data_IF_818981201173
#
_entry.id   IF_818981201173
#
_cell.length_a   1.000
_cell.length_b   1.000
_cell.length_c   1.000
_cell.angle_alpha   90.00
_cell.angle_beta   90.00
_cell.angle_gamma   90.00
#
_symmetry.space_group_name_H-M   'P 1'
#
loop_
_entity.id
_entity.type
_entity.pdbx_description
1 polymer ?
#
# COMPACT_ATOMS: atom_id res chain seq x y z
N UNK A 1 5.82 -9.42 26.17
CA UNK A 1 7.34 -9.88 26.00
C UNK A 1 7.68 -10.93 24.74
N UNK A 2 8.26 -10.64 23.94
CA UNK A 2 8.54 -11.68 23.17
C UNK A 2 9.56 -12.43 23.25
N UNK A 3 9.92 -14.04 22.74
CA UNK A 3 10.75 -14.49 22.65
C UNK A 3 12.18 -13.78 21.51
N UNK A 4 13.60 -13.89 22.41
CA UNK A 4 14.55 -12.78 21.13
C UNK A 4 14.50 -13.15 19.90
N UNK A 5 14.67 -14.70 19.54
CA UNK A 5 14.39 -15.83 18.32
C UNK A 5 12.93 -15.25 17.40
N UNK A 6 12.50 -15.08 18.06
CA UNK A 6 11.47 -14.95 17.71
C UNK A 6 10.45 -13.69 16.76
N UNK A 7 11.46 -12.44 17.32
CA UNK A 7 10.72 -11.11 17.56
C UNK A 7 10.88 -10.83 16.08
N UNK A 8 11.55 -10.94 14.95
CA UNK A 8 11.84 -10.11 13.73
C UNK A 8 10.42 -11.36 12.76
N UNK A 9 10.41 -12.59 12.85
CA UNK A 9 9.57 -13.37 12.59
C UNK A 9 7.66 -12.82 12.77
N UNK A 10 8.01 -12.29 14.23
CA UNK A 10 6.76 -11.89 14.97
C UNK A 10 6.12 -10.66 14.09
N UNK A 11 7.08 -9.90 14.35
CA UNK A 11 6.89 -8.29 13.79
C UNK A 11 6.44 -7.91 12.04
N UNK A 12 7.23 -8.88 11.15
CA UNK A 12 6.63 -9.29 9.76
C UNK A 12 5.38 -9.41 9.48
N UNK A 13 4.89 -10.81 10.34
CA UNK A 13 4.02 -10.97 10.32
C UNK A 13 2.44 -10.27 11.29
N UNK A 14 2.92 -9.56 11.57
CA UNK A 14 1.93 -9.27 12.95
C UNK A 14 1.83 -7.64 12.45
N UNK A 15 2.82 -6.72 12.26
CA UNK A 15 2.92 -5.28 11.82
C UNK A 15 2.84 -5.18 10.10
N UNK A 16 2.41 -6.35 9.27
CA UNK A 16 3.21 -5.91 7.96
C UNK A 16 1.93 -4.64 7.77
N UNK A 17 1.78 -4.87 5.92
CA UNK A 17 0.56 -4.10 5.31
C UNK A 17 -0.60 -4.87 5.93
N UNK A 18 -1.88 -4.34 5.76
CA UNK A 18 -2.94 -4.95 5.73
C UNK A 18 -3.45 -5.28 7.44
N UNK A 19 -2.30 -5.70 8.52
CA UNK A 19 -2.57 -5.73 9.80
C UNK A 19 -3.72 -4.56 10.39
N UNK A 20 -4.57 -5.29 11.05
CA UNK A 20 -5.60 -4.37 12.05
C UNK A 20 -5.26 -3.46 13.18
N UNK A 21 -3.98 -3.85 13.60
CA UNK A 21 -3.14 -3.25 14.74
C UNK A 21 -2.90 -1.90 14.53
N UNK A 22 -3.20 -1.00 14.94
CA UNK A 22 -3.45 0.27 15.36
C UNK A 22 -2.18 0.92 16.34
N UNK A 23 -1.25 -0.07 17.46
CA UNK A 23 -1.32 -0.22 17.95
C UNK A 23 0.00 -0.78 19.14
N UNK A 24 0.68 -1.02 19.14
CA UNK A 24 1.58 -2.65 19.38
C UNK A 24 2.86 -2.19 20.48
N UNK A 25 2.60 -2.35 21.88
CA UNK A 25 3.71 -2.33 22.99
C UNK A 25 4.58 -3.94 22.95
N UNK A 26 5.71 -4.12 22.76
CA UNK A 26 6.47 -5.22 23.15
C UNK A 26 7.89 -4.70 23.79
N UNK A 27 8.31 -5.74 25.06
CA UNK A 27 9.92 -5.97 25.47
C UNK A 27 10.54 -7.16 24.24
N UNK A 28 11.49 -6.25 24.04
CA UNK A 28 12.53 -6.61 23.31
C UNK A 28 13.57 -6.42 23.75
N UNK A 29 14.95 -7.20 23.18
CA UNK A 29 16.81 -7.00 23.33
C UNK A 29 16.59 -5.42 22.83
N UNK A 30 17.46 -4.51 23.36
CA UNK A 30 17.72 -3.10 23.42
C UNK A 30 18.25 -2.75 22.73
N UNK A 31 19.31 -3.76 21.83
CA UNK A 31 19.46 -3.69 20.51
C UNK A 31 19.06 -3.76 19.51
N UNK A 32 17.91 -4.79 19.68
CA UNK A 32 16.86 -4.61 18.62
C UNK A 32 15.93 -3.63 18.52
N UNK A 33 16.00 -3.00 19.79
CA UNK A 33 14.82 -1.50 20.01
C UNK A 33 15.51 -0.45 19.21
N UNK A 34 16.96 -0.22 19.55
CA UNK A 34 17.76 0.88 18.99
C UNK A 34 17.79 0.93 17.61
N UNK A 35 17.72 -0.40 17.05
CA UNK A 35 17.89 -0.65 15.24
C UNK A 35 16.32 -0.36 14.79
N UNK A 36 14.84 -0.38 16.04
CA UNK A 36 13.79 -0.03 14.94
C UNK A 36 13.54 1.05 15.05
N UNK A 37 14.10 2.24 16.02
CA UNK A 37 13.77 3.11 16.50
C UNK A 37 15.02 4.02 15.66
N UNK A 38 16.27 3.53 15.01
CA UNK A 38 17.45 4.08 14.59
C UNK A 38 16.78 5.21 13.55
N UNK A 39 17.33 6.07 13.21
CA UNK A 39 17.32 7.17 12.52
C UNK A 39 18.67 7.10 11.59
N UNK A 40 18.27 8.02 10.07
CA UNK A 40 19.90 8.24 9.18
C UNK A 40 20.77 7.84 9.65
N UNK A 41 22.25 8.06 9.49
CA UNK A 41 23.17 7.45 9.77
C UNK A 41 23.79 6.73 11.00
N UNK A 42 22.80 6.72 11.42
CA UNK A 42 23.32 5.66 12.70
C UNK A 42 23.53 4.55 12.39
N UNK A 43 24.84 3.66 13.60
CA UNK A 43 25.46 1.96 13.07
C UNK A 43 24.30 1.33 13.01
N UNK A 44 22.84 1.18 13.64
CA UNK A 44 21.53 0.40 13.64
C UNK A 44 20.96 0.92 12.98
N UNK A 45 20.69 2.07 11.87
CA UNK A 45 19.78 2.32 10.49
C UNK A 45 20.34 0.79 9.59
N UNK A 46 19.09 0.39 9.48
CA UNK A 46 19.14 -0.64 8.80
C UNK A 46 17.46 -0.73 7.57
N UNK A 47 17.67 -2.04 6.95
CA UNK A 47 16.81 -2.39 5.93
C UNK A 47 15.14 -2.88 7.02
N UNK A 48 15.49 -3.17 8.23
CA UNK A 48 14.49 -3.54 9.06
C UNK A 48 13.70 -2.02 9.90
N UNK A 49 14.67 -1.09 10.15
CA UNK A 49 14.29 0.28 10.67
C UNK A 49 13.71 0.92 9.62
N UNK A 50 13.51 0.80 8.13
CA UNK A 50 12.82 1.56 7.28
C UNK A 50 11.31 1.03 6.84
N UNK A 51 11.94 -0.48 6.80
CA UNK A 51 10.18 -1.03 6.46
C UNK A 51 9.48 -0.79 7.29
N UNK A 52 10.14 -0.83 9.12
CA UNK A 52 8.88 -0.86 10.35
C UNK A 52 8.38 0.84 10.47
N UNK A 53 9.46 1.87 9.55
CA UNK A 53 9.59 3.05 10.04
C UNK A 53 8.38 3.70 8.83
N UNK A 54 8.16 2.84 8.02
CA UNK A 54 7.42 3.49 6.75
C UNK A 54 5.71 2.95 7.29
N UNK A 55 5.81 1.79 8.02
CA UNK A 55 4.20 1.95 8.70
C UNK A 55 4.02 2.59 9.60
N UNK A 56 4.90 2.15 10.81
CA UNK A 56 4.86 2.56 12.09
C UNK A 56 5.75 3.99 12.60
N UNK A 57 5.01 4.65 13.61
CA UNK A 57 6.02 5.89 14.33
C UNK A 57 7.02 4.54 15.21
N UNK A 58 7.74 4.42 16.18
CA UNK A 58 8.65 3.54 16.36
C UNK A 58 9.19 4.92 17.81
N UNK A 59 8.79 4.20 19.23
CA UNK A 59 9.68 4.92 19.58
C UNK A 59 9.99 3.86 21.03
N UNK A 60 11.06 3.69 21.76
CA UNK A 60 12.16 3.05 22.66
C UNK A 60 11.64 3.84 24.01
N UNK A 61 11.00 3.66 24.51
CA UNK A 61 10.31 4.12 25.57
C UNK A 61 10.99 4.15 27.33
N UNK A 62 11.84 2.35 27.34
CA UNK A 62 12.30 2.56 28.90
C UNK A 62 13.11 1.44 28.78
N UNK A 63 13.93 1.27 28.93
CA UNK A 63 15.42 0.55 28.82
C UNK A 63 14.60 -0.39 30.23
N UNK A 64 15.11 -1.74 30.37
CA UNK A 64 14.50 -2.74 31.22
C UNK A 64 16.10 -3.44 31.69
N UNK A 65 16.11 -3.80 32.55
CA UNK A 65 17.58 -4.39 33.15
C UNK A 65 16.97 -5.93 33.37
N UNK A 66 17.82 -6.86 33.27
CA UNK A 66 17.80 -8.33 32.99
C UNK A 66 17.19 -8.69 34.54
N UNK A 67 17.41 -8.28 35.47
CA UNK A 67 16.84 -8.03 37.02
C UNK A 67 15.08 -8.28 37.37
N UNK A 68 14.18 -7.85 36.44
CA UNK A 68 13.30 -7.55 36.07
C UNK A 68 12.41 -8.41 35.87
N UNK A 69 13.21 -9.57 34.92
CA UNK A 69 13.00 -10.48 34.61
C UNK A 69 13.20 -12.38 35.16
N UNK A 70 12.64 -13.16 34.93
CA UNK A 70 12.98 -14.47 35.85
C UNK A 70 12.43 -15.82 34.44
N UNK A 71 13.66 -16.18 34.00
CA UNK A 71 15.04 -16.28 34.84
C UNK A 71 15.28 -14.73 34.10
N UNK A 72 16.38 -14.79 34.06
CA UNK A 72 17.32 -13.30 33.96
C UNK A 72 17.45 -13.51 32.92
N UNK A 73 17.75 -12.57 32.17
CA UNK A 73 18.60 -12.79 30.30
C UNK A 73 19.94 -12.04 30.47
N UNK A 74 20.99 -12.58 29.94
CA UNK A 74 22.30 -12.01 29.71
C UNK A 74 22.26 -10.60 28.61
N UNK A 75 21.51 -10.07 28.60
CA UNK A 75 20.89 -8.83 28.49
C UNK A 75 20.08 -7.59 28.37
N UNK A 76 20.37 -6.72 28.41
CA UNK A 76 19.24 -5.65 28.75
C UNK A 76 18.35 -6.06 27.49
N UNK A 77 16.97 -5.53 28.14
CA UNK A 77 15.68 -5.55 27.21
C UNK A 77 15.10 -4.13 26.89
N UNK A 78 14.44 -3.56 26.30
CA UNK A 78 14.06 -2.02 26.23
C UNK A 78 12.53 -2.23 25.93
N UNK A 79 11.57 -1.72 26.31
CA UNK A 79 10.06 -1.52 26.08
C UNK A 79 9.74 -0.44 24.49
N UNK A 80 9.24 -0.90 23.55
CA UNK A 80 9.14 -0.21 22.67
C UNK A 80 7.60 -0.31 22.59
N UNK A 81 7.09 0.99 22.11
CA UNK A 81 6.02 1.35 21.52
C UNK A 81 5.58 1.53 19.93
N UNK A 82 5.40 0.97 19.15
CA UNK A 82 4.60 0.99 17.89
C UNK A 82 3.23 1.65 17.39
N UNK A 83 3.38 3.03 17.11
CA UNK A 83 2.08 3.40 16.43
C UNK A 83 1.72 3.71 15.00
N UNK A 84 0.50 3.02 14.43
CA UNK A 84 0.65 3.07 13.21
C UNK A 84 -0.03 4.01 12.76
N UNK A 85 0.99 4.55 11.41
CA UNK A 85 1.06 6.20 10.94
C UNK A 85 -0.07 5.90 9.87
N UNK A 86 -0.70 6.69 10.18
CA UNK A 86 -1.60 7.31 9.24
C UNK A 86 -1.64 6.73 7.47
N UNK A 87 -2.37 6.32 6.79
CA UNK A 87 -2.21 5.54 5.62
C UNK A 87 -1.95 6.67 4.44
N UNK A 88 -1.73 7.66 4.55
CA UNK A 88 -1.80 9.07 3.78
C UNK A 88 -0.74 9.98 4.12
N UNK A 89 0.11 9.18 5.39
CA UNK A 89 1.85 9.83 5.77
C UNK A 89 3.05 10.06 4.53
N UNK A 90 2.51 8.56 4.03
CA UNK A 90 3.72 8.75 2.35
C UNK A 90 2.79 8.41 1.08
N UNK A 91 3.61 8.46 0.29
CA UNK A 91 2.56 8.42 -1.14
C UNK A 91 3.03 6.56 -0.95
N UNK A 92 1.93 6.21 -1.65
CA UNK A 92 1.70 4.93 -2.47
C UNK A 92 3.07 4.33 -2.71
N UNK A 93 3.35 2.96 -2.84
CA UNK A 93 4.49 1.89 -3.05
C UNK A 93 4.10 0.94 -2.90
N UNK A 94 4.08 -0.17 -3.98
CA UNK A 94 4.01 -1.63 -4.10
C UNK A 94 5.16 -2.04 -3.09
N UNK A 95 4.35 -2.87 -1.83
CA UNK A 95 5.33 -3.19 -1.08
C UNK A 95 6.53 -4.68 -1.59
N UNK A 96 5.98 -5.13 -2.06
CA UNK A 96 7.19 -6.11 -2.53
C UNK A 96 8.02 -5.43 -3.17
N UNK A 97 8.27 -4.54 -4.13
CA UNK A 97 9.38 -3.74 -4.77
C UNK A 97 9.96 -3.08 -3.92
N UNK A 98 9.15 -2.17 -3.01
CA UNK A 98 9.62 -1.66 -1.49
C UNK A 98 11.01 -2.53 -0.93
N UNK A 99 10.16 -3.23 -0.47
CA UNK A 99 10.63 -4.20 0.38
C UNK A 99 12.18 -4.81 -0.11
N UNK A 100 12.06 -5.01 -1.70
CA UNK A 100 13.13 -6.09 -2.54
C UNK A 100 14.35 -4.84 -2.64
N UNK A 101 13.81 -3.65 -2.96
CA UNK A 101 14.75 -2.44 -3.04
C UNK A 101 15.37 -2.06 -1.98
N UNK A 102 14.62 -1.77 -0.85
CA UNK A 102 15.17 -1.46 0.25
C UNK A 102 16.29 -2.58 0.96
N UNK A 103 15.74 -4.09 0.76
CA UNK A 103 17.24 -5.28 1.19
C UNK A 103 18.43 -5.06 0.49
N UNK A 104 18.53 -4.80 -1.41
CA UNK A 104 18.95 -5.05 -1.93
C UNK A 104 19.72 -3.24 -1.95
N UNK A 105 19.44 -2.32 -1.16
CA UNK A 105 20.12 -1.35 -0.77
C UNK A 105 21.27 -1.44 0.24
N UNK A 106 20.31 -2.14 1.40
CA UNK A 106 21.37 -2.26 2.36
C UNK A 106 22.20 -3.59 2.54
N UNK A 107 22.15 -4.33 1.19
CA UNK A 107 22.84 -5.48 0.95
C UNK A 107 24.29 -5.50 1.23
N UNK A 108 25.11 -4.44 0.83
CA UNK A 108 26.27 -3.83 1.39
C UNK A 108 26.71 -2.91 1.55
N UNK A 109 26.80 -2.28 2.96
CA UNK A 109 26.70 -0.91 3.51
C UNK A 109 27.75 -0.03 2.74
N UNK A 110 28.99 -0.44 2.64
CA UNK A 110 30.13 0.60 2.50
C UNK A 110 30.09 0.75 0.68
N UNK A 111 29.26 0.41 0.04
CA UNK A 111 28.64 0.69 -1.11
C UNK A 111 27.53 1.56 -1.53
N UNK A 112 27.82 2.64 -2.82
CA UNK A 112 27.16 3.20 -3.41
C UNK A 112 25.62 2.88 -3.79
N UNK A 113 24.88 3.01 -3.05
CA UNK A 113 23.47 2.65 -3.46
C UNK A 113 22.96 2.67 -4.85
N UNK A 114 23.31 4.33 -5.44
CA UNK A 114 22.56 3.37 -6.88
C UNK A 114 23.93 2.34 -7.60
N UNK A 115 24.92 2.00 -7.32
CA UNK A 115 25.85 1.11 -7.91
C UNK A 115 24.62 -0.53 -7.35
N UNK A 116 24.81 -0.33 -5.92
CA UNK A 116 23.69 -1.47 -5.77
C UNK A 116 22.25 -2.09 -6.37
N UNK A 117 21.50 -0.71 -6.53
CA UNK A 117 20.09 -1.25 -7.29
C UNK A 117 20.21 -0.49 -8.59
N UNK A 118 21.77 -0.59 -9.40
CA UNK A 118 22.11 -0.34 -10.62
C UNK A 118 21.23 0.95 -11.32
N UNK A 119 20.75 1.69 -10.89
CA UNK A 119 19.93 2.95 -10.96
C UNK A 119 20.81 3.33 -12.25
N UNK A 120 19.74 4.22 -13.37
CA UNK A 120 20.17 4.85 -14.59
C UNK A 120 20.74 6.00 -13.70
N UNK A 121 22.02 6.46 -14.42
CA UNK A 121 22.89 7.82 -14.25
C UNK A 121 22.24 9.45 -14.20
N UNK A 122 21.53 9.26 -15.31
CA UNK A 122 20.53 10.26 -15.62
C UNK A 122 19.83 10.54 -14.43
N UNK A 123 18.47 9.04 -14.52
CA UNK A 123 17.67 9.46 -13.56
C UNK A 123 17.92 9.34 -11.82
N UNK A 124 19.02 8.94 -11.49
CA UNK A 124 19.85 9.19 -10.31
C UNK A 124 20.16 10.25 -9.67
N UNK A 125 20.65 11.20 -10.94
CA UNK A 125 21.23 12.30 -10.24
C UNK A 125 20.29 13.21 -10.10
N UNK A 126 19.40 13.34 -11.06
CA UNK A 126 18.04 14.23 -11.12
C UNK A 126 17.24 13.78 -9.87
N UNK A 127 17.54 12.76 -9.44
CA UNK A 127 16.48 12.21 -8.16
C UNK A 127 17.20 12.96 -6.86
N UNK A 128 18.92 12.65 -6.82
CA UNK A 128 19.34 13.10 -5.93
C UNK A 128 19.50 14.47 -5.71
N UNK A 129 19.55 15.43 -6.62
CA UNK A 129 19.36 16.99 -6.41
C UNK A 129 18.42 16.84 -6.36
N UNK A 130 16.76 16.37 -6.58
CA UNK A 130 15.57 16.89 -5.50
C UNK A 130 15.51 16.79 -4.32
N UNK A 131 16.21 15.69 -3.94
CA UNK A 131 16.27 15.00 -2.58
C UNK A 131 17.40 15.93 -1.46
N UNK A 132 17.88 16.55 -2.56
CA UNK A 132 19.18 17.32 -1.66
C UNK A 132 20.06 16.20 -0.53
N UNK A 133 20.25 15.27 -1.82
CA UNK A 133 21.81 14.20 -1.50
C UNK A 133 22.71 14.09 -2.33
N UNK A 134 24.05 13.67 -1.86
CA UNK A 134 25.29 13.48 -3.20
C UNK A 134 25.19 12.44 -3.94
N UNK A 135 25.14 12.42 -5.41
CA UNK A 135 25.06 11.26 -6.33
C UNK A 135 25.90 9.73 -5.27
N UNK A 136 26.65 10.10 -4.75
CA UNK A 136 27.48 8.94 -3.62
C UNK A 136 27.05 8.29 -2.61
N UNK A 137 25.91 8.60 -2.21
CA UNK A 137 24.86 8.04 -1.28
C UNK A 137 24.64 6.97 -0.84
N UNK A 138 24.65 6.20 0.35
CA UNK A 138 24.49 5.01 0.34
C UNK A 138 23.11 4.63 1.12
N UNK A 139 23.04 3.73 1.33
CA UNK A 139 21.64 3.38 1.92
C UNK A 139 21.20 3.80 3.61
N UNK A 140 22.28 4.42 4.05
CA UNK A 140 21.96 4.48 5.60
C UNK A 140 21.87 6.31 5.17
N UNK A 141 22.04 6.94 4.46
CA UNK A 141 22.51 7.84 4.34
C UNK A 141 20.54 8.76 4.11
N UNK A 142 19.86 7.41 3.72
CA UNK A 142 18.46 8.13 3.26
C UNK A 142 17.44 8.33 4.51
N UNK A 143 16.50 9.24 4.79
CA UNK A 143 15.41 8.61 5.09
C UNK A 143 14.16 7.86 5.22
N UNK A 144 13.76 7.39 5.99
CA UNK A 144 11.97 6.51 5.20
C UNK A 144 11.41 7.68 4.11
N UNK A 145 10.85 9.05 4.24
CA UNK A 145 10.40 9.68 3.29
C UNK A 145 11.26 9.48 1.25
N UNK A 146 12.50 9.54 1.99
CA UNK A 146 13.61 9.69 0.58
C UNK A 146 13.83 7.88 -0.21
N UNK A 147 13.42 7.02 0.47
CA UNK A 147 13.34 5.84 0.54
C UNK A 147 11.98 5.64 -0.34
N UNK A 148 11.14 5.91 0.04
CA UNK A 148 9.19 6.23 -0.39
C UNK A 148 10.01 7.08 -1.70
N UNK A 149 10.81 8.28 -1.64
CA UNK A 149 10.23 8.66 -3.01
C UNK A 149 11.49 7.93 -4.05
N UNK A 150 12.15 7.58 -3.47
CA UNK A 150 13.10 6.56 -4.55
C UNK A 150 12.68 5.72 -5.36
N UNK A 151 11.99 4.64 -4.33
CA UNK A 151 11.11 3.30 -4.84
C UNK A 151 9.94 3.62 -6.10
N UNK A 152 9.06 4.84 -6.34
CA UNK A 152 8.38 6.06 -6.99
C UNK A 152 8.95 5.76 -8.19
N UNK A 153 10.31 6.38 -8.12
CA UNK A 153 11.36 6.64 -9.36
C UNK A 153 11.53 5.22 -10.16
N UNK A 154 12.28 4.28 -9.23
CA UNK A 154 12.47 3.42 -9.83
C UNK A 154 11.73 2.33 -10.23
N UNK A 155 10.45 2.47 -9.44
CA UNK A 155 8.90 0.99 -10.14
C UNK A 155 8.84 1.17 -11.37
N UNK A 156 9.11 -0.01 -12.14
CA UNK A 156 8.62 0.47 -13.41
C UNK A 156 7.14 0.48 -13.84
N UNK A 157 6.39 0.02 -12.53
CA UNK A 157 4.90 0.31 -12.56
C UNK A 157 4.13 1.05 -11.79
N UNK A 158 5.12 1.99 -11.30
CA UNK A 158 4.40 3.22 -10.59
C UNK A 158 4.04 4.54 -11.73
N UNK A 159 4.63 3.93 -12.77
CA UNK A 159 3.55 4.43 -14.24
C UNK A 159 1.97 4.23 -13.73
N UNK A 160 2.21 3.10 -13.15
CA UNK A 160 0.63 2.94 -13.07
C UNK A 160 -0.70 3.83 -12.58
N UNK A 161 -1.07 4.78 -12.99
CA UNK A 161 -1.85 6.03 -11.95
C UNK A 161 -2.11 5.86 -10.74
N UNK A 162 -1.95 6.21 -10.10
CA UNK A 162 -2.43 6.88 -9.11
C UNK A 162 -3.77 7.47 -9.41
N UNK A 163 -4.76 7.34 -9.11
CA UNK A 163 -6.03 7.36 -9.44
C UNK A 163 -6.14 9.07 -10.07
N UNK A 164 -6.08 8.72 -11.50
CA UNK A 164 -5.94 10.12 -12.50
C UNK A 164 -7.03 11.54 -11.51
N UNK A 165 -5.93 12.50 -11.17
CA UNK A 165 -6.51 13.54 -11.10
C UNK A 165 -7.16 14.65 -12.39
N UNK A 166 -7.24 13.53 -13.74
CA UNK A 166 -7.70 14.10 -14.67
C UNK A 166 -8.62 13.05 -15.23
N UNK A 167 -9.39 11.62 -14.62
CA UNK A 167 -10.47 10.92 -14.61
C UNK A 167 -11.68 11.82 -14.62
N UNK A 168 -12.48 11.52 -15.68
CA UNK A 168 -13.97 11.97 -15.77
C UNK A 168 -14.77 11.33 -16.02
N UNK A 169 -16.10 11.69 -15.47
CA UNK A 169 -17.33 10.67 -15.26
C UNK A 169 -18.29 11.13 -15.85
N UNK A 170 -18.85 10.52 -16.62
CA UNK A 170 -20.52 10.75 -17.23
C UNK A 170 -21.51 10.70 -15.73
N UNK A 171 -21.90 12.27 -15.75
CA UNK A 171 -22.82 12.15 -14.69
C UNK A 171 -24.11 12.20 -15.31
N UNK A 172 -25.27 11.50 -14.43
CA UNK A 172 -26.38 10.68 -14.74
C UNK A 172 -27.75 11.44 -13.95
N UNK A 173 -28.87 11.29 -14.47
CA UNK A 173 -29.93 11.70 -14.13
C UNK A 173 -30.65 10.57 -13.14
N UNK A 174 -32.02 10.35 -12.67
CA UNK A 174 -32.36 9.43 -11.67
C UNK A 174 -33.07 8.13 -12.07
N UNK A 175 -32.82 8.53 -13.61
CA UNK A 175 -33.12 7.63 -14.53
C UNK A 175 -31.66 6.54 -15.09
N UNK A 176 -30.78 7.70 -14.87
CA UNK A 176 -29.67 6.76 -15.40
C UNK A 176 -29.24 6.83 -16.93
N UNK A 177 -29.65 8.28 -17.40
CA UNK A 177 -29.53 8.88 -18.27
C UNK A 177 -28.25 9.69 -18.26
N UNK A 178 -27.21 9.86 -19.01
CA UNK A 178 -26.24 10.86 -19.28
C UNK A 178 -26.50 12.09 -19.70
N UNK A 179 -26.02 12.95 -18.50
CA UNK A 179 -26.79 14.44 -18.39
C UNK A 179 -25.62 15.67 -18.31
N UNK A 180 -24.38 15.07 -18.48
CA UNK A 180 -22.98 15.92 -18.31
C UNK A 180 -21.94 15.01 -18.21
N UNK A 181 -20.57 15.70 -18.46
CA UNK A 181 -19.28 14.86 -17.73
C UNK A 181 -18.33 15.92 -16.56
N UNK A 182 -18.20 14.90 -15.69
CA UNK A 182 -17.34 16.00 -14.53
C UNK A 182 -15.78 15.07 -14.43
N UNK A 183 -15.08 16.12 -13.63
CA UNK A 183 -13.77 15.60 -13.03
C UNK A 183 -13.83 14.88 -11.90
N UNK A 184 -13.38 13.65 -11.58
CA UNK A 184 -13.73 13.09 -10.35
C UNK A 184 -14.09 13.53 -9.42
N UNK A 185 -12.93 14.12 -8.92
CA UNK A 185 -13.19 15.03 -7.73
C UNK A 185 -14.30 15.28 -7.29
N UNK A 186 -14.99 16.52 -8.36
CA UNK A 186 -15.79 17.33 -8.46
C UNK A 186 -17.19 16.30 -8.27
N UNK A 187 -17.54 14.76 -8.75
CA UNK A 187 -18.27 13.46 -8.82
C UNK A 187 -18.45 13.12 -7.21
N UNK A 188 -17.19 13.38 -6.60
CA UNK A 188 -17.52 12.71 -5.00
C UNK A 188 -17.43 13.69 -4.24
N UNK A 189 -17.04 14.93 -4.38
CA UNK A 189 -17.16 15.93 -3.78
C UNK A 189 -18.58 16.27 -3.71
N UNK A 190 -19.47 16.99 -4.96
CA UNK A 190 -20.67 17.01 -4.60
C UNK A 190 -21.22 15.73 -4.65
N UNK A 191 -20.82 14.52 -4.35
CA UNK A 191 -21.94 13.46 -4.39
C UNK A 191 -22.91 13.19 -5.66
N UNK A 192 -22.47 13.75 -6.76
CA UNK A 192 -23.02 13.28 -7.91
C UNK A 192 -23.46 11.87 -8.24
N UNK A 193 -24.67 11.85 -8.72
CA UNK A 193 -25.18 10.75 -9.75
C UNK A 193 -24.06 9.94 -11.26
N UNK A 194 -23.48 8.83 -10.84
CA UNK A 194 -22.34 8.33 -11.83
C UNK A 194 -22.45 6.63 -11.92
N UNK A 195 -21.66 6.26 -12.86
CA UNK A 195 -22.12 4.96 -12.61
C UNK A 195 -20.36 3.99 -12.56
N UNK A 196 -20.96 3.22 -12.42
CA UNK A 196 -19.64 1.59 -11.48
C UNK A 196 -20.47 0.21 -12.17
N UNK A 197 -19.21 -0.69 -11.90
CA UNK A 197 -19.28 -1.70 -11.98
C UNK A 197 -18.83 -2.43 -11.23
N UNK A 198 -19.36 -3.64 -10.70
CA UNK A 198 -18.68 -5.01 -10.03
C UNK A 198 -18.97 -6.22 -10.70
N UNK A 199 -17.88 -6.84 -10.05
CA UNK A 199 -17.93 -8.37 -10.70
C UNK A 199 -17.61 -9.08 -9.85
N UNK A 200 -18.35 -10.10 -9.91
CA UNK A 200 -17.94 -11.36 -8.89
C UNK A 200 -17.42 -12.97 -9.76
N UNK A 201 -16.53 -13.14 -9.37
CA UNK A 201 -15.48 -14.07 -9.96
C UNK A 201 -15.84 -15.77 -8.81
N UNK A 202 -16.39 -16.63 -9.94
CA UNK A 202 -16.38 -17.70 -9.12
C UNK A 202 -15.18 -18.90 -9.48
N UNK A 203 -14.90 -19.42 -9.01
CA UNK A 203 -14.34 -20.91 -9.46
C UNK A 203 -15.47 -21.99 -9.23
N UNK A 204 -14.87 -23.17 -10.14
CA UNK A 204 -15.98 -24.25 -10.17
C UNK A 204 -16.25 -25.06 -8.56
N UNK A 205 -16.04 -24.21 -7.79
CA UNK A 205 -16.16 -25.24 -6.90
C UNK A 205 -16.93 -24.27 -6.06
N UNK A 206 -17.94 -22.88 -6.67
CA UNK A 206 -18.34 -22.21 -6.13
C UNK A 206 -18.31 -20.91 -5.04
N UNK A 207 -16.45 -20.95 -4.97
CA UNK A 207 -15.90 -19.88 -4.29
C UNK A 207 -15.62 -18.56 -4.64
N UNK A 208 -16.28 -17.26 -4.19
CA UNK A 208 -16.15 -16.38 -4.53
C UNK A 208 -14.73 -15.98 -4.37
N UNK A 209 -13.87 -15.35 -5.77
CA UNK A 209 -13.17 -14.41 -5.66
C UNK A 209 -13.00 -12.99 -4.97
N UNK A 210 -12.82 -12.82 -3.92
CA UNK A 210 -12.66 -11.06 -3.10
C UNK A 210 -11.06 -10.91 -3.22
N UNK A 211 -10.81 -9.31 -3.60
CA UNK A 211 -9.81 -8.81 -3.31
C UNK A 211 -9.63 -7.47 -2.19
N UNK A 212 -8.44 -7.36 -1.58
CA UNK A 212 -8.70 -6.60 -0.68
C UNK A 212 -8.10 -5.52 -1.35
N UNK A 213 -8.67 -4.47 -0.83
CA UNK A 213 -8.70 -2.69 -1.79
C UNK A 213 -7.68 -2.59 -0.87
N UNK A 214 -6.64 -1.94 -1.80
CA UNK A 214 -5.20 -0.98 -1.24
C UNK A 214 -5.74 0.05 -0.08
N UNK A 215 -4.73 0.14 0.49
CA UNK A 215 -4.53 0.52 1.80
C UNK A 215 -4.31 2.50 1.17
N UNK A 216 -4.84 3.01 -0.12
CA UNK A 216 -4.42 4.37 -0.61
C UNK A 216 -5.33 4.50 -1.06
N UNK A 217 -6.69 3.77 -1.42
CA UNK A 217 -7.47 3.99 -2.12
C UNK A 217 -8.57 5.02 -1.26
N UNK A 218 -8.72 6.24 -1.75
CA UNK A 218 -9.44 7.90 -1.32
C UNK A 218 -10.66 7.29 -0.44
N UNK A 219 -11.68 6.00 -0.40
CA UNK A 219 -12.71 5.23 -0.28
C UNK A 219 -12.71 3.81 0.07
N UNK A 220 -12.99 3.39 1.37
CA UNK A 220 -13.07 2.21 2.07
C UNK A 220 -11.62 1.99 2.04
N UNK A 221 -10.33 2.27 2.17
CA UNK A 221 -8.63 1.55 2.36
C UNK A 221 -8.98 0.27 3.17
N UNK A 222 -8.33 -0.45 2.56
CA UNK A 222 -7.95 -2.21 3.54
C UNK A 222 -9.23 -2.66 3.44
N UNK A 223 -10.61 -2.87 3.04
CA UNK A 223 -11.54 -3.27 3.09
C UNK A 223 -11.63 -4.54 2.06
N UNK A 224 -12.30 -5.68 2.34
CA UNK A 224 -12.52 -6.42 1.00
C UNK A 224 -13.54 -5.80 0.13
N UNK A 225 -13.47 -6.19 -1.06
CA UNK A 225 -14.31 -5.91 -2.42
C UNK A 225 -14.84 -6.90 -3.10
N UNK A 226 -15.77 -6.70 -3.70
CA UNK A 226 -15.94 -7.50 -4.95
C UNK A 226 -14.31 -8.06 -5.55
N UNK A 227 -14.32 -8.90 -6.92
CA UNK A 227 -13.26 -9.66 -7.57
C UNK A 227 -12.80 -8.27 -8.43
N UNK A 228 -13.36 -7.73 -9.03
CA UNK A 228 -13.18 -6.45 -9.71
C UNK A 228 -14.45 -5.36 -9.81
N UNK A 229 -13.50 -4.17 -9.47
CA UNK A 229 -15.34 -3.00 -9.61
C UNK A 229 -14.30 -1.56 -10.04
N UNK A 230 -15.00 -0.85 -10.87
CA UNK A 230 -14.50 0.55 -11.38
C UNK A 230 -15.83 1.27 -12.22
N UNK A 231 -15.23 2.26 -12.00
CA UNK A 231 -15.99 3.54 -12.68
C UNK A 231 -16.33 3.17 -14.14
N UNK A 232 -17.43 3.84 -14.69
CA UNK A 232 -17.20 3.58 -16.64
C UNK A 232 -16.51 4.98 -17.14
N UNK A 233 -15.75 4.97 -18.09
CA UNK A 233 -14.97 6.01 -18.70
C UNK A 233 -16.40 6.40 -19.42
N UNK A 234 -15.63 7.62 -20.47
CA UNK A 234 -17.02 8.66 -20.82
C UNK A 234 -17.62 7.79 -22.06
N UNK A 235 -18.86 7.79 -21.83
CA UNK A 235 -19.77 7.51 -23.19
C UNK A 235 -19.39 5.78 -23.13
N UNK A 236 -18.78 4.95 -21.81
CA UNK A 236 -19.07 3.57 -22.04
C UNK A 236 -19.87 2.90 -21.34
N UNK A 237 -19.86 1.35 -21.74
CA UNK A 237 -21.13 0.86 -21.42
C UNK A 237 -20.99 0.26 -20.16
N UNK A 238 -21.70 -0.56 -19.53
CA UNK A 238 -21.90 -1.25 -18.43
C UNK A 238 -20.48 -2.66 -18.89
N UNK A 239 -21.25 -2.83 -19.62
CA UNK A 239 -20.77 -4.20 -20.73
C UNK A 239 -19.36 -4.08 -20.64
N UNK A 240 -18.79 -3.27 -21.21
CA UNK A 240 -17.97 -2.54 -21.89
C UNK A 240 -16.76 -2.44 -20.62
N UNK A 241 -17.55 -1.42 -19.78
CA UNK A 241 -15.97 -1.36 -18.18
C UNK A 241 -16.15 -2.23 -17.59
N UNK A 242 -16.92 -3.51 -17.08
CA UNK A 242 -17.06 -4.58 -16.43
C UNK A 242 -15.44 -5.62 -17.46
N UNK A 243 -15.80 -5.73 -18.74
CA UNK A 243 -14.86 -6.56 -19.44
C UNK A 243 -13.26 -5.94 -19.16
N UNK A 244 -12.96 -4.27 -19.29
CA UNK A 244 -12.23 -3.67 -19.41
C UNK A 244 -11.46 -4.01 -17.74
N UNK A 245 -11.98 -3.76 -16.70
CA UNK A 245 -11.76 -4.22 -15.41
C UNK A 245 -11.42 -4.97 -14.50
N UNK A 246 -12.33 -6.39 -15.52
CA UNK A 246 -11.75 -7.76 -15.05
C UNK A 246 -10.22 -8.16 -15.95
N UNK A 247 -10.33 -7.59 -16.85
CA UNK A 247 -9.01 -7.59 -17.52
C UNK A 247 -7.59 -6.90 -16.61
N UNK A 248 -7.93 -5.47 -16.35
CA UNK A 248 -7.16 -4.73 -15.93
C UNK A 248 -6.81 -4.86 -14.32
N UNK A 249 -7.63 -5.49 -13.33
CA UNK A 249 -7.58 -5.49 -12.29
C UNK A 249 -7.25 -7.23 -11.90
N UNK A 250 -7.55 -7.94 -12.90
CA UNK A 250 -7.33 -9.76 -12.87
C UNK A 250 -6.73 -10.52 -13.51
N UNK A 251 -6.22 -9.44 -14.79
CA UNK A 251 -5.75 -10.27 -15.78
C UNK A 251 -6.33 -11.19 -16.88
N UNK A 252 -7.84 -11.34 -16.52
CA UNK A 252 -8.55 -12.44 -17.10
C UNK A 252 -9.51 -11.88 -18.19
N UNK A 253 -10.49 -12.68 -18.85
CA UNK A 253 -10.83 -12.39 -19.98
C UNK A 253 -12.15 -13.56 -19.79
N UNK A 254 -13.17 -13.71 -18.81
CA UNK A 254 -13.98 -14.65 -18.78
C UNK A 254 -15.23 -14.14 -19.43
N UNK A 255 -16.50 -14.93 -19.77
CA UNK A 255 -17.85 -14.42 -20.55
C UNK A 255 -18.16 -13.98 -19.18
N UNK A 256 -19.08 -12.55 -19.00
CA UNK A 256 -19.19 -12.15 -18.28
C UNK A 256 -21.04 -12.03 -18.33
N UNK A 257 -21.51 -12.43 -17.29
CA UNK A 257 -23.22 -12.78 -17.13
C UNK A 257 -23.62 -11.63 -16.33
N UNK A 258 -24.25 -10.60 -17.24
CA UNK A 258 -25.07 -9.57 -16.08
C UNK A 258 -25.89 -9.86 -15.08
N UNK A 259 -26.10 -9.82 -13.70
CA UNK A 259 -27.33 -10.48 -12.52
C UNK A 259 -28.07 -9.32 -12.04
N UNK A 260 -27.85 -8.23 -12.19
CA UNK A 260 -28.76 -7.48 -11.83
C UNK A 260 -28.19 -5.47 -11.83
N UNK A 261 -29.10 -5.07 -11.06
CA UNK A 261 -28.65 -3.08 -11.48
C UNK A 261 -29.41 -2.97 -10.08
N UNK A 262 -28.01 -2.07 -9.26
CA UNK A 262 -28.21 -1.60 -7.79
C UNK A 262 -28.31 0.18 -8.17
N UNK A 263 -29.46 0.73 -7.51
CA UNK A 263 -29.86 2.27 -7.68
C UNK A 263 -29.27 2.53 -6.51
N UNK A 264 -28.29 4.31 -7.12
CA UNK A 264 -27.36 4.72 -6.74
C UNK A 264 -28.13 5.43 -5.60
N UNK A 265 -27.41 5.37 -4.41
CA UNK A 265 -28.11 5.58 -2.66
C UNK A 265 -26.68 6.20 -2.26
N UNK A 266 -26.98 6.39 -0.92
CA UNK A 266 -25.63 6.92 -0.15
C UNK A 266 -24.86 5.66 0.31
N UNK A 267 -25.62 4.86 0.25
CA UNK A 267 -24.73 3.46 0.67
C UNK A 267 -23.87 3.03 -0.53
N UNK A 268 -24.22 3.08 -1.75
CA UNK A 268 -23.62 3.08 -2.50
C UNK A 268 -22.67 4.53 -3.47
N UNK A 269 -22.79 5.26 -2.61
CA UNK A 269 -21.58 6.08 -2.86
C UNK A 269 -22.58 7.16 -3.86
N UNK A 270 -23.52 7.25 -4.29
CA UNK A 270 -24.37 7.63 -5.47
C UNK A 270 -23.69 7.17 -6.74
N UNK A 271 -23.49 5.76 -6.63
CA UNK A 271 -23.24 5.35 -7.90
C UNK A 271 -24.51 4.47 -8.37
N UNK A 272 -24.88 4.10 -9.83
CA UNK A 272 -25.81 3.47 -10.60
C UNK A 272 -24.92 2.01 -10.40
N UNK A 273 -25.06 0.71 -9.85
CA UNK A 273 -23.60 -0.20 -10.10
C UNK A 273 -24.21 -1.64 -10.70
N UNK A 274 -24.12 -1.82 -11.60
CA UNK A 274 -24.43 -2.71 -12.82
C UNK A 274 -23.19 -4.18 -12.55
N UNK A 275 -24.01 -5.06 -11.67
CA UNK A 275 -23.38 -6.73 -11.29
C UNK A 275 -23.34 -7.22 -12.05
N UNK A 276 -21.77 -8.47 -12.46
CA UNK A 276 -21.60 -9.53 -13.34
C UNK A 276 -21.70 -10.63 -12.76
N UNK A 277 -21.48 -11.52 -13.00
CA UNK A 277 -20.66 -12.48 -12.43
C UNK A 277 -20.24 -13.28 -13.65
N UNK A 278 -19.21 -13.73 -13.23
CA UNK A 278 -18.13 -14.72 -14.08
C UNK A 278 -17.53 -15.93 -13.52
N UNK A 279 -16.98 -17.23 -14.38
CA UNK A 279 -16.04 -18.55 -13.80
C UNK A 279 -14.98 -18.72 -14.07
N UNK A 280 -13.91 -18.47 -13.45
CA UNK A 280 -12.74 -18.44 -14.28
C UNK A 280 -11.86 -19.44 -12.50
N UNK A 281 -11.05 -20.37 -12.89
CA UNK A 281 -10.55 -21.30 -11.92
C UNK A 281 -9.02 -20.94 -12.21
N UNK A 282 -8.39 -19.41 -12.22
CA UNK A 282 -7.22 -18.81 -12.25
C UNK A 282 -6.17 -19.26 -13.34
#
# INVERSE_FOLDING_TARGET
>A
NLPYCATSPILRTWLGPGTPVNRATFAVQDEFAQRLAAIPDQSDYSALTVRTQRLWSVRRERLLPPSVFFPEPGVDSALVVLERREPRTFPPVRSVFFDELVQRGFSQRRKQLRSLLKADPVVWSAWCSEQDLPPTCRAEDLSVPQWVALVRVLDPAAATPAQHDGEQFDIVNEQDEVIGLRPRTEVHDRALLHRAVHILVFNREGELLLQKRSAWKDREPGKWDSSAAGHLEPGETYAAAAARETEEELGIRPGLTPVGKIRACSNTGQEFVEVFTAEHDG
#
